data_IF_311654043112
#
_entry.id   IF_311654043112
#
_cell.length_a   1.000
_cell.length_b   1.000
_cell.length_c   1.000
_cell.angle_alpha   90.00
_cell.angle_beta   90.00
_cell.angle_gamma   90.00
#
_symmetry.space_group_name_H-M   'P 1'
#
loop_
_entity.id
_entity.type
_entity.pdbx_description
1 polymer ?
#
# COMPACT_ATOMS: atom_id res chain seq x y z
N UNK A 1 10.67 15.18 36.63
CA UNK A 1 10.16 15.98 35.96
C UNK A 1 9.70 14.45 35.38
N UNK A 2 8.42 14.29 35.04
CA UNK A 2 7.16 13.26 34.62
C UNK A 2 7.56 13.07 33.28
N UNK A 3 7.98 12.25 32.42
CA UNK A 3 8.05 12.55 30.85
C UNK A 3 6.11 12.09 30.79
N UNK A 4 5.50 13.30 29.95
CA UNK A 4 4.53 13.43 29.70
C UNK A 4 4.46 11.95 28.76
N UNK A 5 3.68 11.02 28.80
CA UNK A 5 3.74 10.07 27.66
C UNK A 5 2.29 10.28 26.54
N UNK A 6 2.98 10.95 25.35
CA UNK A 6 2.34 11.65 24.30
C UNK A 6 1.76 9.98 23.69
N UNK A 7 1.02 9.97 23.97
CA UNK A 7 0.54 8.67 23.52
C UNK A 7 -0.51 8.95 22.33
N UNK A 8 -0.05 9.78 21.31
CA UNK A 8 0.03 10.39 19.98
C UNK A 8 0.16 9.14 19.29
N UNK A 9 -1.21 7.90 18.93
CA UNK A 9 -1.31 7.56 17.86
C UNK A 9 -1.99 8.09 16.20
N UNK A 10 -1.29 7.70 14.99
CA UNK A 10 -1.75 8.05 14.40
C UNK A 10 -3.00 7.50 13.67
N UNK A 11 -3.52 7.34 12.90
CA UNK A 11 -4.94 6.90 12.20
C UNK A 11 -4.39 6.19 11.37
N UNK A 12 -5.25 4.46 11.50
CA UNK A 12 -5.08 3.17 11.67
C UNK A 12 -5.10 3.37 9.55
N UNK A 13 -5.36 4.19 9.04
CA UNK A 13 -5.10 4.50 7.86
C UNK A 13 -4.09 5.10 7.31
N UNK A 14 -3.79 5.94 7.89
CA UNK A 14 -2.40 6.75 8.05
C UNK A 14 -1.42 5.50 8.07
N UNK A 15 -1.62 4.73 9.12
CA UNK A 15 -0.74 3.80 9.57
C UNK A 15 -0.25 2.70 8.47
N UNK A 16 -1.57 2.46 7.78
CA UNK A 16 -1.55 1.49 6.49
C UNK A 16 -1.02 1.97 5.14
N UNK A 17 -1.24 3.50 4.92
CA UNK A 17 -0.54 4.16 3.85
C UNK A 17 0.79 4.01 4.37
N UNK A 18 1.58 3.97 5.36
CA UNK A 18 2.47 4.18 5.40
C UNK A 18 3.38 3.00 5.02
N UNK A 19 2.89 1.80 6.07
CA UNK A 19 3.24 0.78 5.92
C UNK A 19 3.39 -0.05 4.25
N UNK A 20 2.26 0.28 3.15
CA UNK A 20 2.41 0.03 1.75
C UNK A 20 3.38 0.72 1.17
N UNK A 21 3.46 2.58 1.58
CA UNK A 21 4.91 3.59 0.91
C UNK A 21 6.03 2.86 1.67
N UNK A 22 6.52 2.51 2.72
CA UNK A 22 7.56 1.49 2.90
C UNK A 22 7.60 0.20 2.60
N UNK A 23 7.04 -0.44 1.96
CA UNK A 23 7.00 -1.67 1.71
C UNK A 23 7.79 -1.61 0.05
N UNK A 24 6.83 -0.74 -0.70
CA UNK A 24 6.56 -0.07 -1.85
C UNK A 24 8.41 0.77 -2.68
N UNK A 25 8.30 1.49 -1.66
CA UNK A 25 9.35 2.81 -2.42
C UNK A 25 10.76 2.21 -1.12
N UNK A 26 10.52 1.45 -0.44
CA UNK A 26 11.77 1.11 0.21
C UNK A 26 11.67 1.63 1.49
N UNK A 27 12.98 1.36 2.34
CA UNK A 27 12.92 1.56 3.72
C UNK A 27 13.85 3.33 3.70
N UNK A 28 14.49 3.59 2.74
CA UNK A 28 15.47 4.95 2.07
C UNK A 28 14.81 6.14 1.59
N UNK A 29 13.48 5.48 0.36
CA UNK A 29 12.89 6.74 0.34
C UNK A 29 11.65 7.09 1.07
N UNK A 30 11.32 6.27 1.53
CA UNK A 30 10.18 6.32 3.10
C UNK A 30 10.99 7.57 4.40
N UNK A 31 12.08 6.98 4.75
CA UNK A 31 12.68 8.18 5.47
C UNK A 31 12.94 9.25 5.05
N UNK A 32 13.57 8.96 3.90
CA UNK A 32 13.66 10.57 3.10
C UNK A 32 12.24 11.22 2.94
N UNK A 33 11.47 11.05 2.54
CA UNK A 33 9.95 11.45 2.31
C UNK A 33 9.19 11.95 4.50
N UNK A 34 9.14 11.22 4.90
CA UNK A 34 9.32 11.26 6.44
C UNK A 34 9.99 12.94 7.19
N UNK A 35 11.29 12.27 6.67
CA UNK A 35 12.06 13.58 7.40
C UNK A 35 11.69 15.05 6.92
N UNK A 36 11.52 14.72 5.38
CA UNK A 36 10.56 16.53 4.72
C UNK A 36 9.50 16.70 4.94
N UNK A 37 8.67 15.81 5.38
CA UNK A 37 7.34 15.67 5.87
C UNK A 37 6.98 15.32 7.37
N UNK A 38 7.40 16.46 8.45
CA UNK A 38 7.63 15.76 9.19
C UNK A 38 5.90 15.83 10.08
N UNK A 39 5.74 15.02 10.98
CA UNK A 39 4.89 14.43 11.69
C UNK A 39 3.72 13.92 11.11
N UNK A 40 4.04 14.21 9.76
CA UNK A 40 2.49 13.23 8.92
C UNK A 40 2.88 11.65 8.65
N UNK A 41 4.30 11.54 9.01
CA UNK A 41 4.21 9.71 8.58
C UNK A 41 4.58 8.71 9.70
N UNK A 42 4.31 7.93 10.24
CA UNK A 42 5.06 7.07 11.39
C UNK A 42 6.62 6.59 11.53
N UNK A 43 6.98 7.25 12.75
CA UNK A 43 8.32 6.38 12.67
C UNK A 43 8.32 4.93 12.01
N UNK A 44 9.51 4.11 11.69
CA UNK A 44 9.86 3.14 10.95
C UNK A 44 10.03 2.27 12.23
N UNK A 45 9.80 2.41 13.48
CA UNK A 45 9.85 1.26 14.80
C UNK A 45 8.45 1.10 15.08
N UNK A 46 7.50 2.23 15.09
CA UNK A 46 6.00 2.46 14.83
C UNK A 46 5.45 1.22 13.55
N UNK A 47 6.14 1.61 13.15
CA UNK A 47 5.47 0.62 11.37
C UNK A 47 5.82 -0.89 11.53
N UNK A 48 7.06 -1.20 12.21
CA UNK A 48 7.25 -2.51 12.53
C UNK A 48 6.26 -3.10 14.03
N UNK A 49 6.19 -2.40 14.75
CA UNK A 49 5.04 -2.70 15.68
C UNK A 49 4.01 -3.00 14.60
N UNK A 50 3.31 -2.29 14.21
CA UNK A 50 2.08 -1.98 13.28
C UNK A 50 1.81 -3.40 12.12
N UNK A 51 2.75 -3.61 11.51
CA UNK A 51 3.00 -4.52 10.40
C UNK A 51 3.25 -5.97 11.45
N UNK A 52 3.72 -6.04 12.34
CA UNK A 52 3.94 -7.03 12.83
C UNK A 52 2.42 -7.81 13.65
N UNK A 53 1.53 -6.88 14.11
CA UNK A 53 0.33 -6.92 14.60
C UNK A 53 -0.56 -7.02 13.55
N UNK A 54 -0.26 -6.59 11.76
CA UNK A 54 -1.22 -7.37 10.85
C UNK A 54 -0.89 -8.78 9.86
N UNK A 55 -1.58 -9.05 9.59
CA UNK A 55 -1.55 -10.24 8.73
C UNK A 55 -1.82 -9.73 7.47
N UNK A 56 -1.33 -8.90 7.42
CA UNK A 56 -0.78 -8.30 5.65
C UNK A 56 0.60 -8.55 5.17
N UNK A 57 0.66 -10.08 4.63
CA UNK A 57 1.60 -10.29 3.98
C UNK A 57 1.09 -9.95 2.78
N UNK A 58 2.05 -8.47 2.67
CA UNK A 58 2.21 -8.19 1.70
C UNK A 58 3.20 -9.10 0.59
N UNK A 59 3.13 -10.24 0.15
CA UNK A 59 3.90 -10.42 -0.99
C UNK A 59 4.27 -9.83 -2.27
N UNK A 60 5.74 -9.73 -2.48
CA UNK A 60 5.86 -8.74 -3.30
C UNK A 60 5.70 -9.19 -4.84
N UNK A 61 4.84 -8.98 -6.01
CA UNK A 61 4.05 -9.39 -7.00
C UNK A 61 2.81 -9.81 -6.90
N UNK A 62 2.00 -9.90 -6.22
CA UNK A 62 1.03 -10.53 -6.08
C UNK A 62 -0.27 -9.17 -6.39
N UNK A 63 -0.13 -9.22 -7.70
CA UNK A 63 -1.28 -8.17 -7.84
C UNK A 63 -2.75 -8.85 -7.79
N UNK A 64 -3.35 -8.73 -6.88
CA UNK A 64 -4.62 -9.15 -6.53
C UNK A 64 -5.78 -8.48 -7.51
N UNK A 65 -5.61 -9.04 -8.79
CA UNK A 65 -6.98 -9.23 -10.19
C UNK A 65 -7.99 -8.85 -9.63
N UNK A 66 -8.32 -9.79 -8.76
CA UNK A 66 -10.08 -10.03 -8.23
C UNK A 66 -10.23 -8.71 -7.91
N UNK A 67 -9.59 -8.20 -6.74
CA UNK A 67 -10.22 -6.70 -6.08
C UNK A 67 -10.05 -5.91 -7.30
N UNK A 68 -9.28 -5.81 -8.13
CA UNK A 68 -9.36 -4.70 -8.77
C UNK A 68 -10.63 -4.59 -9.70
N UNK A 69 -11.28 -5.76 -10.07
CA UNK A 69 -12.07 -6.21 -10.69
C UNK A 69 -13.28 -5.92 -10.28
N UNK A 70 -13.45 -6.41 -8.63
CA UNK A 70 -14.04 -6.56 -8.16
C UNK A 70 -14.90 -4.53 -7.85
N UNK A 71 -13.40 -3.60 -7.62
CA UNK A 71 -13.81 -2.34 -7.29
C UNK A 71 -14.38 -1.58 -9.05
N UNK A 72 -13.94 -2.12 -10.34
CA UNK A 72 -14.53 -1.71 -11.65
C UNK A 72 -15.84 -2.21 -11.50
N UNK A 73 -15.99 -3.45 -11.03
CA UNK A 73 -17.67 -3.19 -11.29
C UNK A 73 -18.35 -2.41 -10.61
N UNK A 74 -17.52 -2.59 -9.36
CA UNK A 74 -18.70 -1.54 -7.93
C UNK A 74 -18.41 0.10 -8.67
N UNK A 75 -18.09 0.20 -9.39
CA UNK A 75 -18.00 1.47 -10.01
C UNK A 75 -18.72 1.47 -11.02
N UNK A 76 -19.47 0.27 -11.95
CA UNK A 76 -20.14 0.83 -13.01
C UNK A 76 -19.16 1.42 -14.72
N UNK A 77 -17.42 0.63 -14.16
CA UNK A 77 -16.55 0.99 -14.88
C UNK A 77 -16.98 0.05 -16.11
N UNK A 78 -16.62 0.75 -17.80
CA UNK A 78 -16.28 0.11 -18.90
C UNK A 78 -14.38 -0.57 -18.85
N UNK A 79 -14.43 -1.73 -19.15
CA UNK A 79 -13.08 -2.07 -18.59
C UNK A 79 -12.92 -3.13 -19.67
N UNK A 80 -11.04 -3.27 -20.29
CA UNK A 80 -11.06 -4.43 -21.30
C UNK A 80 -9.57 -5.14 -20.69
N UNK A 81 -9.51 -6.32 -20.42
CA UNK A 81 -8.50 -7.19 -19.95
C UNK A 81 -7.93 -7.32 -21.51
N UNK A 82 -6.47 -6.95 -21.65
CA UNK A 82 -5.95 -7.25 -22.78
C UNK A 82 -4.72 -7.83 -22.21
N UNK A 83 -3.68 -9.23 -22.85
CA UNK A 83 -3.15 -9.72 -22.78
C UNK A 83 -2.15 -10.01 -23.90
N UNK A 84 -1.05 -9.45 -23.63
CA UNK A 84 -0.07 -9.94 -24.94
C UNK A 84 0.98 -10.74 -24.53
N UNK A 85 0.40 -12.17 -25.92
CA UNK A 85 1.40 -13.05 -25.94
C UNK A 85 2.55 -12.59 -26.70
N UNK A 86 4.28 -13.26 -26.21
CA UNK A 86 5.24 -13.05 -26.75
C UNK A 86 5.32 -12.92 -28.05
N UNK A 87 4.41 -13.42 -29.24
CA UNK A 87 4.60 -13.35 -30.58
C UNK A 87 3.50 -12.04 -30.91
N UNK A 88 3.40 -11.27 -30.28
CA UNK A 88 2.85 -10.28 -30.13
C UNK A 88 0.77 -10.32 -30.54
N UNK A 89 0.57 -11.20 -30.75
CA UNK A 89 -0.90 -11.44 -30.44
C UNK A 89 -1.93 -11.18 -29.91
N UNK A 90 -2.60 -10.22 -29.63
CA UNK A 90 -3.54 -9.54 -28.42
C UNK A 90 -5.08 -10.82 -28.65
N UNK A 91 -5.07 -11.52 -27.24
CA UNK A 91 -5.95 -11.81 -27.09
C UNK A 91 -6.71 -11.04 -25.75
N UNK A 92 -8.42 -9.97 -26.32
CA UNK A 92 -8.88 -9.49 -25.17
C UNK A 92 -9.91 -9.83 -24.86
N UNK A 93 -10.95 -9.98 -23.52
CA UNK A 93 -12.00 -10.22 -23.17
C UNK A 93 -12.97 -9.26 -22.63
N UNK A 94 -13.96 -9.01 -23.22
CA UNK A 94 -14.50 -7.56 -23.05
C UNK A 94 -16.29 -8.32 -21.98
N UNK A 95 -16.35 -7.34 -21.18
CA UNK A 95 -17.89 -7.32 -20.31
C UNK A 95 -18.89 -6.64 -21.09
#
# INVERSE_FOLDING_TARGET
MGRSSNNYQFDPNVNKFASVLNILAGHNAYEFIRINLSDALPSTTTLKNYNQNISLPLRECEFRFDLLKNYLDSIDSNYVFASTEADGNLSASEK
#
